data_IF_078292081060
#
_entry.id   IF_078292081060
#
_cell.length_a   1.000
_cell.length_b   1.000
_cell.length_c   1.000
_cell.angle_alpha   90.00
_cell.angle_beta   90.00
_cell.angle_gamma   90.00
#
_symmetry.space_group_name_H-M   'P 1'
#
loop_
_entity.id
_entity.type
_entity.pdbx_description
1 polymer ?
#
# COMPACT_ATOMS: atom_id res chain seq x y z
N UNK A 1 -6.94 10.81 -10.46
CA UNK A 1 -6.39 10.77 -12.24
C UNK A 1 -5.25 10.21 -12.33
N UNK A 2 -4.30 11.04 -11.45
CA UNK A 2 -2.72 10.32 -11.66
C UNK A 2 -2.79 8.96 -10.97
N UNK A 3 -3.62 8.79 -9.94
CA UNK A 3 -3.35 7.45 -9.38
C UNK A 3 -4.31 6.05 -9.61
N UNK A 4 -4.98 6.45 -10.59
CA UNK A 4 -6.02 5.88 -11.91
C UNK A 4 -5.18 5.33 -13.46
N UNK A 5 -4.09 5.84 -13.41
CA UNK A 5 -3.38 5.29 -14.52
C UNK A 5 -1.67 5.45 -14.78
N UNK A 6 -1.37 4.74 -15.37
CA UNK A 6 -0.26 3.89 -15.17
C UNK A 6 0.56 4.10 -17.17
N UNK A 7 1.62 4.93 -16.69
CA UNK A 7 2.45 5.50 -17.72
C UNK A 7 3.32 4.63 -18.11
N UNK A 8 3.43 3.57 -19.36
CA UNK A 8 4.22 3.03 -19.94
C UNK A 8 5.06 3.52 -21.19
N UNK A 9 6.35 3.53 -21.27
CA UNK A 9 6.67 4.39 -22.59
C UNK A 9 7.39 3.10 -23.39
N UNK A 10 7.85 2.71 -24.56
CA UNK A 10 8.38 2.02 -25.29
C UNK A 10 7.05 1.14 -25.64
N UNK A 11 6.02 1.34 -25.46
CA UNK A 11 5.05 0.24 -25.94
C UNK A 11 4.14 0.79 -26.96
N UNK A 12 3.78 0.21 -27.86
CA UNK A 12 2.61 1.17 -28.68
C UNK A 12 1.31 1.37 -27.76
N UNK A 13 0.98 2.63 -28.92
CA UNK A 13 -0.74 3.15 -28.18
C UNK A 13 -1.83 1.69 -27.54
N UNK A 14 -2.00 0.88 -29.18
CA UNK A 14 -2.34 0.07 -29.39
C UNK A 14 -2.34 -0.87 -28.19
N UNK A 15 -1.30 -1.24 -26.99
CA UNK A 15 -1.33 -2.09 -26.15
C UNK A 15 -1.42 -1.52 -24.65
N UNK A 16 -2.25 -0.38 -24.59
CA UNK A 16 -2.92 0.27 -23.82
C UNK A 16 -3.74 -0.49 -23.05
N UNK A 17 -4.73 -0.78 -22.37
CA UNK A 17 -5.52 -1.36 -21.59
C UNK A 17 -5.83 -0.93 -20.58
N UNK A 18 -6.97 -1.17 -20.02
CA UNK A 18 -7.85 -0.99 -18.49
C UNK A 18 -7.75 -2.37 -17.57
N UNK A 19 -7.59 -2.30 -16.71
CA UNK A 19 -7.26 -3.05 -15.90
C UNK A 19 -8.29 -2.83 -14.31
N UNK A 20 -8.35 -3.91 -13.78
CA UNK A 20 -9.51 -4.22 -12.18
C UNK A 20 -8.45 -3.62 -11.44
N UNK A 21 -8.98 -3.30 -10.39
CA UNK A 21 -8.01 -2.22 -9.47
C UNK A 21 -7.06 -1.58 -9.23
N UNK A 22 -6.10 -1.58 -8.50
CA UNK A 22 -5.47 -0.26 -8.81
C UNK A 22 -3.72 -0.59 -9.60
N UNK A 23 -3.07 0.34 -9.36
CA UNK A 23 -1.71 -0.10 -9.50
C UNK A 23 -0.62 0.67 -8.55
N UNK A 24 0.03 0.04 -7.59
CA UNK A 24 1.13 0.83 -7.00
C UNK A 24 2.41 1.06 -7.90
N UNK A 25 2.94 2.06 -7.93
CA UNK A 25 4.44 1.79 -8.54
C UNK A 25 5.39 1.67 -7.78
N UNK A 26 5.44 0.48 -7.46
CA UNK A 26 6.42 0.13 -6.30
C UNK A 26 6.49 -1.19 -6.13
N UNK A 27 7.64 -2.03 -5.87
CA UNK A 27 7.80 -3.07 -5.85
C UNK A 27 7.22 -3.78 -4.53
N UNK A 28 7.37 -5.21 -3.94
CA UNK A 28 7.02 -5.60 -3.07
C UNK A 28 8.81 -5.81 -1.67
N UNK A 29 8.24 -5.28 -1.19
CA UNK A 29 9.41 -5.51 0.25
C UNK A 29 9.58 -6.62 0.29
N UNK A 30 8.18 -7.39 0.83
CA UNK A 30 8.20 -8.67 1.22
C UNK A 30 6.87 -9.07 0.33
N UNK A 31 7.46 -10.30 -0.33
CA UNK A 31 5.83 -10.92 -1.56
C UNK A 31 6.14 -12.32 -0.64
N UNK A 32 4.71 -12.79 -0.51
CA UNK A 32 4.46 -14.07 0.04
C UNK A 32 3.05 -14.45 -0.50
N UNK A 33 2.55 -14.91 -1.77
CA UNK A 33 1.99 -15.14 -2.79
C UNK A 33 0.74 -15.60 -1.73
N UNK A 34 -0.51 -15.00 -1.90
CA UNK A 34 -1.75 -15.88 -1.68
C UNK A 34 -2.76 -16.27 -2.45
N UNK A 35 -3.97 -17.30 -2.51
CA UNK A 35 -4.62 -17.36 -3.25
C UNK A 35 -5.58 -16.85 -2.83
N UNK A 36 -7.01 -15.82 -3.56
CA UNK A 36 -8.26 -15.86 -3.08
C UNK A 36 -7.75 -14.24 -2.28
N UNK A 37 -9.21 -13.93 -1.84
CA UNK A 37 -9.23 -12.91 -0.82
C UNK A 37 -8.19 -13.02 0.39
N UNK A 38 -8.01 -11.81 0.63
CA UNK A 38 -7.07 -11.73 1.11
C UNK A 38 -7.02 -10.00 2.27
N UNK A 39 -6.84 -10.09 3.67
CA UNK A 39 -6.68 -8.83 4.38
C UNK A 39 -5.76 -8.21 4.55
N UNK A 40 -5.85 -6.76 4.42
CA UNK A 40 -5.19 -5.62 4.03
C UNK A 40 -4.34 -4.85 5.13
N UNK A 41 -3.92 -4.75 6.07
CA UNK A 41 -3.68 -3.44 6.78
C UNK A 41 -3.17 -2.23 6.21
N UNK A 42 -3.58 -1.23 6.50
CA UNK A 42 -2.78 0.31 6.33
C UNK A 42 -2.30 1.41 7.57
N UNK A 43 -1.10 1.33 7.31
CA UNK A 43 -0.17 2.12 8.10
C UNK A 43 0.46 2.98 7.68
N UNK A 44 0.72 3.81 9.00
CA UNK A 44 0.97 5.24 8.50
C UNK A 44 2.25 5.59 8.82
N UNK A 45 3.06 4.74 10.04
CA UNK A 45 4.47 4.85 10.60
C UNK A 45 5.36 3.35 10.54
N UNK A 46 6.25 3.85 11.25
CA UNK A 46 7.40 2.93 10.85
C UNK A 46 6.78 1.93 12.33
N UNK A 47 7.15 0.39 11.90
CA UNK A 47 6.16 -0.20 12.65
C UNK A 47 7.74 -0.76 14.39
N UNK A 48 8.57 -0.93 13.69
CA UNK A 48 9.38 -1.26 14.87
C UNK A 48 9.52 0.22 15.80
N UNK A 49 9.30 -0.30 17.17
CA UNK A 49 9.27 0.50 18.05
C UNK A 49 11.01 1.53 18.60
N UNK A 50 10.79 2.68 18.36
CA UNK A 50 11.97 3.68 18.39
C UNK A 50 12.36 3.41 19.89
N UNK A 51 13.37 3.64 19.89
CA UNK A 51 14.01 3.19 21.45
C UNK A 51 13.65 4.10 22.48
N UNK A 52 13.64 5.86 21.62
CA UNK A 52 13.61 6.55 22.12
C UNK A 52 12.46 7.59 21.17
N UNK A 53 11.46 8.45 22.37
CA UNK A 53 10.78 9.89 21.34
C UNK A 53 11.55 10.40 20.06
N UNK A 54 11.75 11.20 19.92
CA UNK A 54 11.72 12.36 18.98
C UNK A 54 12.17 13.19 20.05
N UNK A 55 13.84 13.76 19.88
CA UNK A 55 14.23 15.03 20.84
C UNK A 55 14.37 14.11 22.14
N UNK A 56 14.26 13.15 22.12
CA UNK A 56 14.82 12.29 23.64
C UNK A 56 16.45 11.51 23.26
N UNK A 57 17.20 11.76 24.51
CA UNK A 57 18.25 10.89 24.29
C UNK A 57 18.06 9.42 25.23
N UNK A 58 18.48 8.38 24.45
CA UNK A 58 18.58 6.93 24.91
C UNK A 58 19.94 6.56 25.59
N UNK A 59 20.19 6.99 27.24
CA UNK A 59 21.03 6.66 27.99
C UNK A 59 21.32 5.40 28.03
N UNK A 60 22.06 4.46 28.11
CA UNK A 60 22.35 3.48 28.34
C UNK A 60 23.64 3.26 28.96
N UNK A 61 23.53 2.24 30.62
CA UNK A 61 24.62 2.34 31.22
C UNK A 61 25.32 1.02 31.29
N UNK A 62 25.00 0.27 30.25
CA UNK A 62 25.77 -1.06 30.01
C UNK A 62 25.49 -1.94 28.84
N UNK A 63 26.29 -2.12 28.10
CA UNK A 63 25.98 -3.13 27.30
C UNK A 63 24.87 -4.21 27.12
N UNK A 64 24.39 -4.92 28.54
CA UNK A 64 24.15 -5.60 28.60
C UNK A 64 22.11 -4.62 28.93
N UNK A 65 21.83 -3.85 29.27
CA UNK A 65 21.08 -3.15 28.86
C UNK A 65 20.62 -2.76 28.01
N UNK A 66 21.48 -1.93 26.91
CA UNK A 66 21.61 -2.06 25.36
C UNK A 66 21.29 -3.40 24.88
N UNK A 67 21.27 -4.93 24.67
CA UNK A 67 21.39 -5.76 24.03
C UNK A 67 19.72 -6.15 24.77
N UNK A 68 19.58 -6.33 26.13
CA UNK A 68 18.33 -6.25 26.40
C UNK A 68 17.13 -5.07 25.69
N UNK A 69 17.30 -3.94 25.31
CA UNK A 69 16.56 -3.11 25.08
C UNK A 69 16.30 -3.59 23.48
N UNK A 70 16.94 -4.14 22.88
CA UNK A 70 17.21 -4.43 21.35
C UNK A 70 16.16 -6.04 21.07
N UNK A 71 16.35 -6.74 22.67
CA UNK A 71 15.59 -8.08 22.20
C UNK A 71 14.22 -7.36 22.90
N UNK A 72 13.93 -6.71 23.65
CA UNK A 72 12.52 -6.26 23.88
C UNK A 72 11.97 -5.81 22.52
N UNK A 73 12.22 -4.96 22.14
CA UNK A 73 12.33 -4.10 20.55
C UNK A 73 11.79 -5.34 19.19
N UNK A 74 13.01 -6.53 19.27
CA UNK A 74 13.01 -7.73 18.50
C UNK A 74 11.65 -8.62 18.94
N UNK A 75 11.28 -8.49 20.11
CA UNK A 75 10.13 -9.33 20.48
C UNK A 75 8.65 -8.91 20.13
N UNK A 76 8.79 -7.35 20.95
CA UNK A 76 7.57 -6.69 20.07
C UNK A 76 7.16 -6.28 19.34
N UNK A 77 8.03 -6.78 18.31
CA UNK A 77 7.73 -6.25 16.39
C UNK A 77 7.53 -7.94 16.11
N UNK A 78 8.12 -9.40 16.74
CA UNK A 78 7.59 -10.07 16.20
C UNK A 78 6.21 -10.45 17.03
N UNK A 79 5.69 -10.60 17.52
CA UNK A 79 4.43 -10.40 18.39
C UNK A 79 3.30 -9.74 17.99
N UNK A 80 3.62 -8.34 17.64
CA UNK A 80 2.94 -7.41 16.50
C UNK A 80 2.16 -8.22 15.52
N UNK A 81 3.27 -8.43 14.53
CA UNK A 81 3.12 -9.47 13.63
C UNK A 81 2.50 -10.93 13.44
N UNK A 82 2.91 -11.47 14.16
CA UNK A 82 2.16 -12.77 14.23
C UNK A 82 0.94 -12.60 15.11
N UNK A 83 0.54 -11.34 15.57
CA UNK A 83 -0.93 -10.85 15.98
C UNK A 83 -1.96 -10.22 14.56
N UNK A 84 -0.96 -10.18 13.83
CA UNK A 84 -2.09 -9.53 12.03
C UNK A 84 -2.32 -11.02 11.15
N UNK A 85 -1.57 -12.10 11.79
CA UNK A 85 -1.07 -13.11 10.34
C UNK A 85 -2.60 -14.26 11.57
N UNK A 86 -2.97 -13.88 13.33
CA UNK A 86 -3.87 -14.53 14.02
C UNK A 86 -4.78 -13.71 13.39
N UNK A 87 -5.00 -12.63 12.83
CA UNK A 87 -6.61 -11.91 12.63
C UNK A 87 -6.61 -12.12 10.85
N UNK A 88 -6.00 -13.03 10.44
CA UNK A 88 -5.84 -13.45 9.16
C UNK A 88 -5.31 -12.18 8.04
N UNK A 89 -4.42 -10.96 8.85
CA UNK A 89 -3.78 -9.90 8.09
C UNK A 89 -2.71 -11.03 6.96
N UNK A 90 -3.19 -10.41 5.74
CA UNK A 90 -1.86 -11.02 4.36
C UNK A 90 -1.42 -10.06 3.78
N UNK A 91 -1.12 -8.73 3.66
CA UNK A 91 -0.90 -7.64 2.90
C UNK A 91 -0.85 -6.61 4.33
N UNK A 92 0.33 -5.60 4.24
CA UNK A 92 0.90 -4.38 5.11
C UNK A 92 1.07 -3.40 3.32
N UNK A 93 0.09 -2.53 3.87
CA UNK A 93 0.26 -1.21 2.68
C UNK A 93 1.11 -0.43 3.92
N UNK A 94 2.11 0.49 3.82
CA UNK A 94 2.49 1.19 4.36
C UNK A 94 3.07 2.49 3.54
N UNK A 95 2.80 3.55 3.92
CA UNK A 95 3.16 4.79 3.73
C UNK A 95 4.52 4.85 4.11
N UNK A 96 5.02 4.57 5.11
CA UNK A 96 6.06 4.51 5.80
C UNK A 96 7.41 3.56 5.08
N UNK A 97 8.61 3.79 5.22
CA UNK A 97 9.58 2.68 5.24
C UNK A 97 9.26 2.07 6.06
N UNK A 98 9.50 0.42 5.98
CA UNK A 98 10.02 -0.61 6.99
C UNK A 98 11.12 -1.21 7.24
N UNK A 99 11.38 -1.52 9.04
CA UNK A 99 12.81 -1.68 9.03
C UNK A 99 12.41 -3.17 8.54
N UNK A 100 13.99 -3.59 8.50
CA UNK A 100 14.45 -4.81 7.87
C UNK A 100 13.20 -6.19 8.96
N UNK A 101 13.98 -6.00 10.32
CA UNK A 101 12.90 -6.71 11.35
C UNK A 101 11.75 -6.95 11.25
N UNK A 102 10.70 -5.52 10.24
CA UNK A 102 9.53 -6.04 10.18
C UNK A 102 9.28 -6.83 9.14
N UNK A 103 10.23 -6.71 8.34
CA UNK A 103 9.76 -7.25 6.99
C UNK A 103 10.41 -8.64 6.99
N UNK A 104 11.25 -8.95 7.80
CA UNK A 104 11.67 -10.52 8.04
C UNK A 104 10.55 -11.15 8.94
N UNK A 105 9.84 -10.60 9.95
CA UNK A 105 8.79 -11.83 10.42
C UNK A 105 7.62 -11.24 9.86
N UNK A 106 6.96 -10.25 8.84
CA UNK A 106 6.29 -10.20 7.57
C UNK A 106 6.36 -11.72 6.77
N UNK A 107 7.57 -11.79 5.97
CA UNK A 107 7.63 -13.05 5.40
C UNK A 107 7.56 -14.30 6.27
N UNK A 108 8.21 -14.34 7.31
CA UNK A 108 8.04 -15.72 8.75
C UNK A 108 6.14 -15.58 8.21
N UNK A 109 6.05 -14.79 8.73
CA UNK A 109 4.62 -15.02 9.12
C UNK A 109 3.75 -14.75 7.66
N UNK A 110 4.27 -14.87 6.79
CA UNK A 110 3.40 -15.22 5.31
C UNK A 110 2.09 -13.78 5.53
N UNK A 111 3.09 -12.54 4.99
CA UNK A 111 2.57 -11.35 5.40
C UNK A 111 3.49 -10.31 4.09
N UNK A 112 2.49 -9.96 2.90
CA UNK A 112 3.15 -9.46 2.16
C UNK A 112 3.45 -7.67 1.80
N UNK A 113 4.55 -7.09 2.16
CA UNK A 113 4.95 -5.92 2.12
C UNK A 113 4.95 -5.23 0.98
N UNK A 114 3.84 -3.97 1.25
CA UNK A 114 4.45 -2.81 0.18
C UNK A 114 4.07 -1.47 1.26
N UNK A 115 5.87 -0.85 0.64
CA UNK A 115 6.28 0.09 2.03
C UNK A 115 6.39 1.72 0.44
N UNK A 116 6.35 2.73 1.37
CA UNK A 116 7.03 3.83 0.60
C UNK A 116 5.75 4.43 0.15
N UNK A 117 4.53 3.94 0.28
CA UNK A 117 3.09 4.71 -0.71
C UNK A 117 3.21 6.21 -0.25
N UNK A 118 2.97 6.80 -1.17
CA UNK A 118 2.35 8.23 -1.49
C UNK A 118 0.92 8.49 -0.33
N UNK A 119 0.82 9.26 0.17
CA UNK A 119 -0.12 9.85 0.95
C UNK A 119 -1.78 9.84 0.22
N UNK A 120 -1.62 10.35 -1.25
CA UNK A 120 -2.21 9.98 -2.38
C UNK A 120 -3.34 8.68 -2.71
N UNK A 121 -1.99 7.67 -2.70
CA UNK A 121 -2.75 6.12 -2.92
C UNK A 121 -2.82 5.76 -1.44
N UNK A 122 -2.62 6.05 -0.68
CA UNK A 122 -3.19 5.90 1.08
C UNK A 122 -4.95 6.27 1.22
N UNK A 123 -4.96 7.33 0.46
CA UNK A 123 -6.00 8.23 0.52
C UNK A 123 -7.46 7.61 -0.15
N UNK A 124 -6.70 7.03 -1.60
CA UNK A 124 -6.94 6.39 -2.46
C UNK A 124 -7.69 5.14 -2.01
N UNK A 125 -7.01 4.04 -1.15
CA UNK A 125 -7.07 3.06 -1.01
C UNK A 125 -7.94 3.55 0.23
N UNK A 126 -8.16 4.42 1.44
CA UNK A 126 -8.64 4.40 2.31
C UNK A 126 -10.14 5.16 1.68
N UNK A 127 -10.61 5.48 0.64
CA UNK A 127 -11.58 5.90 -0.35
C UNK A 127 -12.38 4.85 -0.62
N UNK A 128 -11.88 4.12 -1.18
CA UNK A 128 -12.34 2.85 -2.22
C UNK A 128 -12.69 2.22 -0.92
N UNK A 129 -11.90 1.21 0.06
CA UNK A 129 -12.30 0.39 0.50
C UNK A 129 -13.23 1.09 1.84
N UNK A 130 -13.00 2.07 2.45
CA UNK A 130 -13.70 2.58 3.82
C UNK A 130 -12.83 2.32 4.87
N UNK A 131 -11.79 1.96 5.05
CA UNK A 131 -10.85 2.06 6.41
C UNK A 131 -9.90 2.98 6.30
N UNK A 132 -9.71 2.85 7.54
CA UNK A 132 -8.91 4.26 8.13
C UNK A 132 -7.37 3.57 8.39
N UNK A 133 -6.68 4.19 8.26
CA UNK A 133 -5.11 4.02 8.40
C UNK A 133 -5.14 3.46 9.87
N UNK A 134 -4.18 2.04 10.86
CA UNK A 134 -4.40 1.45 11.65
C UNK A 134 -2.95 2.46 12.51
N UNK A 135 -3.56 2.77 13.42
CA UNK A 135 -2.81 3.58 14.35
C UNK A 135 -2.49 3.18 15.48
N UNK A 136 -1.02 3.02 15.53
CA UNK A 136 -0.07 1.73 16.83
C UNK A 136 0.06 3.06 17.68
N UNK A 137 -1.16 3.45 18.37
CA UNK A 137 -0.49 4.58 19.11
C UNK A 137 -0.94 3.32 21.12
N UNK A 138 0.79 3.04 21.17
CA UNK A 138 0.97 3.24 22.91
C UNK A 138 1.38 1.81 23.10
N UNK A 139 2.21 1.57 23.61
CA UNK A 139 2.57 0.03 24.54
C UNK A 139 1.68 -0.95 24.06
N UNK A 140 -0.05 -0.93 23.83
CA UNK A 140 -0.57 -1.96 23.89
C UNK A 140 -0.73 -2.80 22.39
N UNK A 141 0.38 -3.89 22.72
CA UNK A 141 0.33 -4.56 21.65
C UNK A 141 -0.78 -5.38 21.02
N UNK A 142 -1.97 -5.76 21.92
CA UNK A 142 -3.22 -6.16 21.77
C UNK A 142 -4.38 -5.40 21.15
N UNK A 143 -4.32 -4.74 20.66
CA UNK A 143 -5.04 -3.43 20.14
C UNK A 143 -5.85 -4.30 19.38
N UNK A 144 -7.05 -4.75 19.78
CA UNK A 144 -7.85 -5.37 18.58
C UNK A 144 -7.92 -4.44 17.21
N UNK A 145 -7.39 -5.71 15.81
CA UNK A 145 -7.69 -4.92 14.51
C UNK A 145 -8.66 -5.21 13.85
N UNK A 146 -9.40 -3.49 14.28
CA UNK A 146 -10.99 -3.27 13.63
C UNK A 146 -11.47 -2.72 12.66
N UNK A 147 -10.58 -2.62 11.80
CA UNK A 147 -10.11 -2.35 10.86
C UNK A 147 -9.86 -3.28 9.84
N UNK A 148 -9.65 -3.51 8.55
CA UNK A 148 -8.88 -4.31 7.70
C UNK A 148 -9.73 -4.10 6.49
N UNK A 149 -8.48 -3.39 4.78
CA UNK A 149 -8.93 -3.65 3.92
C UNK A 149 -9.12 -5.18 3.34
N UNK A 150 -10.07 -5.33 2.74
CA UNK A 150 -10.51 -6.88 1.76
C UNK A 150 -10.22 -6.58 -0.15
N UNK A 151 -8.78 -7.02 0.15
CA UNK A 151 -8.57 -7.46 -1.34
C UNK A 151 -8.73 -8.51 -2.23
N UNK A 152 -9.52 -8.69 -3.28
CA UNK A 152 -9.77 -9.65 -3.99
C UNK A 152 -8.73 -10.72 -4.92
N UNK A 153 -7.49 -9.45 -4.75
CA UNK A 153 -5.90 -10.34 -5.39
C UNK A 153 -5.11 -9.49 -4.87
N UNK A 154 -3.59 -9.63 -4.51
CA UNK A 154 -2.97 -9.21 -4.80
C UNK A 154 -1.52 -9.47 -5.63
N UNK A 155 -0.90 -9.25 -6.63
CA UNK A 155 0.16 -9.72 -7.17
C UNK A 155 1.43 -9.10 -8.18
N UNK A 156 2.71 -9.00 -8.02
CA UNK A 156 3.23 -8.57 -8.80
C UNK A 156 2.82 -8.06 -10.05
N UNK A 157 2.78 -6.94 -10.89
CA UNK A 157 2.75 -6.93 -11.89
C UNK A 157 4.19 -6.22 -12.96
N UNK A 158 4.58 -6.60 -14.15
CA UNK A 158 5.54 -6.14 -14.68
C UNK A 158 4.93 -5.38 -15.66
N UNK A 159 5.35 -3.96 -16.06
CA UNK A 159 4.65 -2.89 -16.41
C UNK A 159 6.16 -2.43 -17.21
N UNK A 160 6.36 -2.49 -18.56
CA UNK A 160 7.72 -2.34 -19.13
C UNK A 160 8.58 -3.01 -18.39
N UNK A 161 9.70 -2.11 -18.11
CA UNK A 161 10.89 -2.72 -17.09
C UNK A 161 10.65 -2.56 -15.34
N UNK A 162 9.31 -1.90 -15.35
CA UNK A 162 9.10 -1.69 -13.58
C UNK A 162 8.24 -2.50 -12.78
N UNK A 163 8.78 -3.18 -12.18
CA UNK A 163 7.95 -3.92 -11.23
C UNK A 163 6.86 -2.99 -10.71
N UNK A 164 5.96 -3.36 -10.52
CA UNK A 164 4.79 -2.48 -10.00
C UNK A 164 3.92 -3.82 -9.25
N UNK A 165 3.10 -3.45 -7.70
CA UNK A 165 1.81 -4.06 -7.27
C UNK A 165 0.59 -3.82 -7.73
N UNK A 166 -0.08 -4.97 -8.10
CA UNK A 166 -1.52 -4.81 -8.63
C UNK A 166 -2.16 -5.40 -7.31
N UNK A 167 -3.29 -4.70 -7.16
CA UNK A 167 -4.55 -4.72 -6.10
C UNK A 167 -6.33 -4.94 -6.35
N UNK A 168 -6.38 -5.75 -6.25
CA UNK A 168 -7.88 -5.38 -6.45
C UNK A 168 -8.51 -5.25 -5.28
N UNK A 169 -9.35 -4.32 -5.36
CA UNK A 169 -9.99 -4.56 -3.77
C UNK A 169 -11.73 -4.35 -3.34
N UNK A 170 -11.99 -5.03 -2.37
CA UNK A 170 -13.61 -5.06 -2.87
C UNK A 170 -14.31 -3.56 -1.98
N UNK A 171 -14.35 -3.00 -2.99
CA UNK A 171 -14.86 -1.79 -2.75
C UNK A 171 -16.19 -1.73 -2.09
N UNK A 172 -16.50 -0.28 -1.31
CA UNK A 172 -17.50 -0.05 -0.61
C UNK A 172 -18.33 1.01 -1.22
N UNK A 173 -17.55 1.37 -2.65
CA UNK A 173 -18.19 2.13 -3.50
C UNK A 173 -18.86 1.40 -4.60
N UNK A 174 -20.40 2.55 -4.87
CA UNK A 174 -20.99 1.75 -5.90
C UNK A 174 -20.16 1.33 -7.52
N UNK A 175 -18.71 1.73 -7.67
CA UNK A 175 -17.98 1.49 -8.50
C UNK A 175 -16.90 0.42 -8.01
N UNK A 176 -16.62 -0.04 -9.09
CA UNK A 176 -14.86 -1.38 -9.45
C UNK A 176 -14.02 0.31 -9.44
N UNK A 177 -12.77 -0.17 -8.57
CA UNK A 177 -11.82 0.74 -9.23
C UNK A 177 -10.94 -0.13 -10.18
N UNK A 178 -10.81 0.78 -11.04
CA UNK A 178 -9.95 0.33 -12.78
C UNK A 178 -8.76 1.33 -12.63
N UNK A 179 -7.79 0.79 -13.25
CA UNK A 179 -6.41 0.89 -13.56
C UNK A 179 -6.28 1.86 -14.98
N UNK A 180 -5.81 2.74 -15.28
CA UNK A 180 -5.59 2.77 -17.22
C UNK A 180 -4.27 2.43 -17.37
N UNK A 181 -3.90 1.61 -17.94
CA UNK A 181 -2.40 1.47 -17.96
C UNK A 181 -2.21 2.42 -19.83
N UNK A 182 -1.57 3.28 -20.10
CA UNK A 182 -1.48 4.27 -21.09
C UNK A 182 0.13 3.94 -21.43
N UNK A 183 0.43 3.28 -22.99
CA UNK A 183 1.35 2.68 -23.66
C UNK A 183 1.66 3.99 -24.24
N UNK A 184 2.97 4.58 -24.89
CA UNK A 184 3.31 5.53 -25.56
C UNK A 184 4.56 5.16 -25.95
N UNK A 185 5.03 6.06 -27.24
CA UNK A 185 6.65 5.70 -27.76
C UNK A 185 7.96 6.65 -26.85
N UNK A 186 7.38 7.51 -26.43
CA UNK A 186 7.98 8.25 -25.28
C UNK A 186 7.39 9.06 -24.14
N UNK A 187 7.52 8.98 -23.07
CA UNK A 187 7.29 9.96 -22.02
C UNK A 187 5.91 10.67 -22.32
N UNK A 188 6.70 12.10 -22.82
CA UNK A 188 5.63 12.94 -23.60
C UNK A 188 4.19 12.73 -24.28
N UNK A 189 4.99 11.98 -25.07
CA UNK A 189 3.76 11.24 -25.51
C UNK A 189 2.58 10.91 -25.13
N UNK A 190 2.63 9.65 -23.76
CA UNK A 190 1.79 9.69 -22.68
C UNK A 190 1.60 10.54 -21.88
N UNK A 191 2.23 11.80 -21.22
CA UNK A 191 1.90 12.60 -20.62
C UNK A 191 0.66 13.84 -21.19
N UNK A 192 0.60 13.47 -22.67
CA UNK A 192 -0.25 14.44 -23.72
C UNK A 192 -1.57 13.75 -23.44
N UNK A 193 -1.24 11.77 -23.73
CA UNK A 193 -2.38 11.06 -23.55
C UNK A 193 -3.33 11.33 -22.56
N UNK A 194 -2.43 11.51 -21.30
CA UNK A 194 -3.00 11.49 -19.93
C UNK A 194 -4.13 12.88 -19.75
N UNK A 195 -3.12 13.72 -20.07
CA UNK A 195 -3.69 14.99 -19.94
C UNK A 195 -5.42 15.08 -20.83
N UNK A 196 -5.15 14.80 -21.78
CA UNK A 196 -6.68 14.73 -22.77
C UNK A 196 -7.33 13.94 -22.09
N UNK A 197 -7.19 12.46 -21.74
CA UNK A 197 -8.11 11.81 -20.97
C UNK A 197 -8.62 12.22 -20.00
N UNK A 198 -7.86 13.20 -18.94
CA UNK A 198 -8.64 13.59 -17.94
C UNK A 198 -9.26 14.97 -17.97
N UNK A 199 -9.18 15.61 -18.96
CA UNK A 199 -10.33 16.16 -19.79
C UNK A 199 -11.06 16.07 -19.96
N UNK A 200 -11.01 14.83 -20.83
CA UNK A 200 -12.16 13.96 -21.45
C UNK A 200 -12.82 13.41 -20.15
N UNK A 201 -12.65 12.92 -19.05
CA UNK A 201 -13.11 12.59 -18.37
C UNK A 201 -13.56 14.07 -16.79
N UNK A 202 -13.23 14.79 -17.32
CA UNK A 202 -13.29 16.14 -16.53
C UNK A 202 -14.72 16.71 -17.33
N UNK A 203 -14.79 16.80 -18.56
CA UNK A 203 -16.21 16.56 -19.67
C UNK A 203 -17.32 16.23 -19.03
N UNK A 204 -16.71 15.00 -19.35
CA UNK A 204 -17.70 13.44 -18.84
C UNK A 204 -18.91 14.22 -17.29
N UNK A 205 -17.75 14.15 -16.24
CA UNK A 205 -18.21 14.82 -14.93
C UNK A 205 -19.39 15.98 -15.34
N UNK A 206 -18.55 16.80 -15.81
CA UNK A 206 -19.80 18.06 -16.05
C UNK A 206 -21.46 18.20 -16.90
N UNK A 207 -21.22 16.86 -17.37
CA UNK A 207 -22.40 16.22 -18.60
C UNK A 207 -23.50 15.67 -17.71
N UNK A 208 -22.94 14.75 -16.44
CA UNK A 208 -23.57 13.92 -15.81
C UNK A 208 -24.16 14.84 -14.42
N UNK A 209 -23.35 16.09 -13.81
CA UNK A 209 -23.78 17.05 -12.84
C UNK A 209 -25.12 17.87 -13.82
N UNK A 210 -25.02 17.88 -14.76
CA UNK A 210 -26.42 18.51 -15.34
C UNK A 210 -27.66 18.03 -15.50
N UNK A 211 -27.25 16.50 -15.07
CA UNK A 211 -28.64 15.72 -15.38
C UNK A 211 -29.20 15.53 -13.97
N UNK A 212 -28.27 15.82 -12.80
CA UNK A 212 -29.08 15.63 -11.52
C UNK A 212 -29.71 16.94 -10.93
N UNK A 213 -29.88 18.06 -11.54
CA UNK A 213 -30.60 19.08 -11.33
C UNK A 213 -32.04 19.18 -12.54
#
# INVERSE_FOLDING_TARGET
FAELHAAVPGLPLASSRVLPGIILRRDFAAYCPVQGELRALLVTEPLRPALTAPDVEFVVDSEGQYQASLRWITRRTEALVKQWQSNNVKLLLSSAKQEEIVIYYAKLYGISVVECLLSEEMALISEITGVSPYTSFGDNVYREITETAVATFCQPLLLGSKRCVHIGFTSVCAFQPHCLILCGPVDGINEQHAAALQEAFTMLQQVFKTVDQ
#
